data_IF_574339375751
#
_entry.id   IF_574339375751
#
_cell.length_a   1.000
_cell.length_b   1.000
_cell.length_c   1.000
_cell.angle_alpha   90.00
_cell.angle_beta   90.00
_cell.angle_gamma   90.00
#
_symmetry.space_group_name_H-M   'P 1'
#
loop_
_entity.id
_entity.type
_entity.pdbx_description
1 polymer ?
#
# COMPACT_ATOMS: atom_id res chain seq x y z
N UNK A 1 -6.04 15.09 4.01
CA UNK A 1 -5.43 13.96 3.66
C UNK A 1 -6.70 13.72 2.31
N UNK A 2 -6.87 13.78 1.35
CA UNK A 2 -8.08 13.55 0.86
C UNK A 2 -7.98 12.34 0.11
N UNK A 3 -8.74 11.56 1.48
CA UNK A 3 -9.05 10.14 1.01
C UNK A 3 -9.66 9.63 -0.32
N UNK A 4 -10.25 10.15 -0.73
CA UNK A 4 -11.44 10.02 -1.52
C UNK A 4 -11.62 11.06 -3.05
N UNK A 5 -11.21 9.99 -4.24
CA UNK A 5 -11.00 9.89 -5.84
C UNK A 5 -12.14 11.46 -5.74
N UNK A 6 -13.13 10.83 -5.55
CA UNK A 6 -14.54 12.39 -5.55
C UNK A 6 -14.10 13.92 -5.30
N UNK A 7 -13.13 14.13 -4.47
CA UNK A 7 -13.22 15.06 -4.03
C UNK A 7 -11.69 15.83 -4.68
N UNK A 8 -11.00 14.96 -5.60
CA UNK A 8 -9.70 15.46 -5.91
C UNK A 8 -10.15 16.58 -6.96
N UNK A 9 -11.21 17.06 -8.11
CA UNK A 9 -11.67 17.99 -8.60
C UNK A 9 -11.38 19.08 -7.84
N UNK A 10 -11.83 19.38 -6.05
CA UNK A 10 -11.68 20.86 -5.73
C UNK A 10 -10.26 21.05 -5.13
N UNK A 11 -9.29 20.61 -5.77
CA UNK A 11 -7.92 20.75 -5.85
C UNK A 11 -7.10 21.03 -6.68
N UNK A 12 -7.87 20.87 -7.90
CA UNK A 12 -7.54 20.92 -9.34
C UNK A 12 -7.01 22.53 -9.29
N UNK A 13 -5.85 22.36 -10.02
CA UNK A 13 -5.27 23.79 -10.35
C UNK A 13 -4.05 24.15 -9.29
N UNK A 14 -4.43 23.73 -7.88
CA UNK A 14 -4.07 24.55 -6.54
C UNK A 14 -2.54 23.20 -6.08
N UNK A 15 -2.51 21.99 -6.73
CA UNK A 15 -1.83 20.88 -5.62
C UNK A 15 -0.87 20.01 -7.65
N UNK A 16 0.23 19.41 -7.32
CA UNK A 16 0.65 18.90 -8.39
C UNK A 16 0.15 17.50 -8.40
N UNK A 17 -0.01 17.02 -7.23
CA UNK A 17 -0.41 15.82 -6.90
C UNK A 17 -1.21 14.93 -6.22
N UNK A 18 -2.00 14.49 -5.97
CA UNK A 18 -2.56 13.71 -4.83
C UNK A 18 -1.86 12.53 -4.14
N UNK A 19 -2.21 12.14 -2.86
CA UNK A 19 -2.01 10.52 -2.14
C UNK A 19 -2.94 10.39 -1.72
N UNK A 20 -3.50 8.65 -2.70
CA UNK A 20 -4.48 7.93 -2.38
C UNK A 20 -4.00 7.10 -1.31
N UNK A 21 -4.85 6.27 -0.81
CA UNK A 21 -5.16 5.01 -0.42
C UNK A 21 -4.65 4.00 -1.04
N UNK A 22 -4.20 2.63 -1.23
CA UNK A 22 -4.12 1.30 -1.81
C UNK A 22 -5.44 1.14 -2.25
N UNK A 23 -5.99 0.85 -1.06
CA UNK A 23 -7.44 0.33 -0.74
C UNK A 23 -8.46 1.33 -2.14
N UNK A 24 -7.91 2.51 -2.70
CA UNK A 24 -8.68 3.31 -3.45
C UNK A 24 -8.80 2.43 -5.11
N UNK A 25 -7.55 0.99 -5.54
CA UNK A 25 -7.15 0.53 -5.65
C UNK A 25 -8.13 -0.84 -5.94
N UNK A 26 -8.66 -0.95 -5.52
CA UNK A 26 -9.60 -2.46 -4.64
C UNK A 26 -8.62 -3.66 -5.34
N UNK A 27 -7.32 -3.99 -4.49
CA UNK A 27 -6.23 -4.82 -5.31
C UNK A 27 -7.34 -6.26 -5.04
N UNK A 28 -8.39 -6.57 -3.96
CA UNK A 28 -8.79 -8.02 -4.10
C UNK A 28 -10.23 -8.44 -5.14
N UNK A 29 -10.59 -6.82 -5.33
CA UNK A 29 -11.72 -7.02 -6.65
C UNK A 29 -10.98 -7.58 -8.11
N UNK A 30 -11.51 -8.74 -8.95
CA UNK A 30 -11.86 -8.90 -10.00
C UNK A 30 -11.42 -7.68 -11.17
N UNK A 31 -10.59 -7.71 -12.35
CA UNK A 31 -10.11 -7.03 -12.90
C UNK A 31 -11.65 -6.23 -13.92
N UNK A 32 -12.88 -7.02 -14.17
CA UNK A 32 -13.99 -6.64 -14.54
C UNK A 32 -14.60 -5.68 -13.87
N UNK A 33 -14.79 -5.68 -12.46
CA UNK A 33 -15.13 -4.84 -11.46
C UNK A 33 -14.57 -4.00 -11.08
N UNK A 34 -13.15 -3.99 -11.52
CA UNK A 34 -12.49 -2.94 -11.19
C UNK A 34 -12.27 -1.86 -11.93
N UNK A 35 -12.30 -2.39 -13.60
CA UNK A 35 -12.11 -1.30 -14.56
C UNK A 35 -12.95 -0.03 -15.17
N UNK A 36 -14.11 0.06 -14.26
CA UNK A 36 -15.11 1.44 -14.39
C UNK A 36 -14.39 2.47 -13.36
N UNK A 37 -13.98 1.23 -12.17
CA UNK A 37 -13.10 2.84 -11.34
C UNK A 37 -11.21 2.80 -11.69
N UNK A 38 -10.99 2.01 -12.63
CA UNK A 38 -9.47 2.42 -13.47
C UNK A 38 -9.75 3.65 -13.83
N UNK A 39 -10.91 3.60 -15.05
CA UNK A 39 -11.22 4.88 -16.25
C UNK A 39 -11.26 5.82 -14.88
N UNK A 40 -12.37 5.78 -13.91
CA UNK A 40 -12.52 7.21 -13.32
C UNK A 40 -11.08 7.73 -12.67
N UNK A 41 -10.48 6.87 -12.13
CA UNK A 41 -8.76 7.05 -11.37
C UNK A 41 -8.24 8.29 -12.47
N UNK A 42 -7.98 7.13 -14.24
CA UNK A 42 -6.78 7.93 -14.95
C UNK A 42 -7.91 9.23 -15.61
N UNK A 43 -9.16 9.20 -15.59
CA UNK A 43 -9.97 10.53 -15.87
C UNK A 43 -9.75 11.88 -14.37
N UNK A 44 -9.25 11.45 -13.62
CA UNK A 44 -8.87 12.65 -12.50
C UNK A 44 -8.10 13.69 -13.21
N UNK A 45 -8.44 15.08 -12.63
CA UNK A 45 -8.03 16.53 -13.32
C UNK A 45 -6.60 16.41 -12.59
N UNK A 46 -6.36 15.43 -11.43
CA UNK A 46 -4.68 16.15 -10.48
C UNK A 46 -3.93 14.51 -10.31
N UNK A 47 -2.92 14.00 -11.26
CA UNK A 47 -2.46 12.87 -11.06
C UNK A 47 -2.23 12.16 -9.48
N UNK A 48 -2.64 11.04 -9.23
CA UNK A 48 -2.19 10.11 -8.30
C UNK A 48 -0.49 9.84 -8.43
N UNK A 49 -0.09 10.14 -7.59
CA UNK A 49 1.65 9.84 -7.90
C UNK A 49 2.24 8.95 -6.32
N UNK A 50 1.77 9.34 -5.21
CA UNK A 50 1.58 8.56 -4.43
C UNK A 50 0.47 7.65 -3.59
N UNK A 51 0.85 6.45 -2.64
CA UNK A 51 0.22 6.03 -2.30
C UNK A 51 0.35 5.92 -0.88
N UNK A 52 -0.40 5.68 0.11
CA UNK A 52 -0.37 5.12 1.31
C UNK A 52 -1.73 4.43 2.10
N UNK A 53 -1.27 3.73 3.33
CA UNK A 53 -2.17 2.32 4.00
C UNK A 53 -1.91 1.23 2.68
N UNK A 54 -0.42 0.53 2.80
CA UNK A 54 -0.39 -0.21 1.71
C UNK A 54 -1.12 -1.21 1.90
N UNK A 55 -1.32 -2.16 2.71
CA UNK A 55 -2.10 -3.42 3.36
C UNK A 55 -2.53 -2.76 4.53
N UNK A 56 -3.70 -3.22 4.10
CA UNK A 56 -5.46 -2.83 5.22
C UNK A 56 -4.89 -4.15 6.51
N UNK A 57 -5.59 -3.41 7.74
CA UNK A 57 -5.01 -3.94 8.69
C UNK A 57 -5.67 -5.68 8.96
N UNK A 58 -6.73 -5.47 8.16
CA UNK A 58 -7.19 -7.62 8.01
C UNK A 58 -6.03 -8.28 7.26
N UNK A 59 -4.86 -7.83 6.30
CA UNK A 59 -4.12 -8.84 5.70
C UNK A 59 -2.59 -8.46 6.99
N UNK A 60 -2.75 -10.21 7.37
CA UNK A 60 -1.41 -9.82 8.38
C UNK A 60 -0.67 -9.52 7.46
N UNK A 61 0.83 -9.28 7.89
CA UNK A 61 2.05 -9.64 7.68
C UNK A 61 3.25 -10.03 7.99
N UNK A 62 2.61 -10.24 9.72
CA UNK A 62 3.61 -10.78 10.68
C UNK A 62 3.10 -11.71 11.42
N UNK A 63 3.67 -12.75 12.29
CA UNK A 63 2.74 -13.97 13.32
C UNK A 63 2.22 -15.36 12.42
N UNK A 64 1.50 -16.13 13.30
CA UNK A 64 1.12 -17.09 12.82
C UNK A 64 -0.50 -17.44 11.43
N UNK A 65 -0.63 -16.02 11.67
CA UNK A 65 -2.11 -15.62 10.88
C UNK A 65 -1.78 -15.24 9.65
N UNK A 66 -0.46 -15.52 9.42
CA UNK A 66 -0.06 -14.64 7.39
C UNK A 66 -0.80 -15.82 6.72
N UNK A 67 -1.62 -14.47 5.89
CA UNK A 67 -2.22 -15.41 4.94
C UNK A 67 -1.55 -15.11 3.49
N UNK A 68 -0.17 -15.91 3.21
CA UNK A 68 0.72 -15.60 2.15
C UNK A 68 0.55 -15.39 0.64
N UNK A 69 -0.78 -16.05 0.71
CA UNK A 69 -1.30 -16.57 -1.23
C UNK A 69 -2.04 -14.77 -0.81
N UNK A 70 -2.71 -14.66 0.17
CA UNK A 70 -3.98 -13.13 -0.20
C UNK A 70 -2.68 -12.49 0.20
N UNK A 71 -1.93 -12.41 0.50
CA UNK A 71 -0.62 -11.15 0.28
C UNK A 71 -0.09 -10.86 -0.48
N UNK A 72 0.57 -11.93 -1.22
CA UNK A 72 1.08 -12.10 -2.85
C UNK A 72 0.10 -11.74 -3.42
N UNK A 73 -1.72 -11.97 -3.69
CA UNK A 73 -2.45 -11.76 -4.59
C UNK A 73 -2.91 -10.13 -4.45
N UNK A 74 -2.87 -9.70 -3.24
CA UNK A 74 -2.84 -8.40 -2.86
C UNK A 74 -1.96 -7.24 -3.68
N UNK A 75 -0.41 -7.65 -3.00
CA UNK A 75 0.45 -7.23 -2.98
C UNK A 75 0.66 -6.93 -5.01
N UNK A 76 0.55 -8.13 -5.26
CA UNK A 76 0.74 -7.91 -7.42
C UNK A 76 -0.02 -7.33 -8.04
N UNK A 77 -1.60 -7.28 -7.09
CA UNK A 77 -2.78 -6.40 -7.78
C UNK A 77 -2.43 -5.32 -7.80
N UNK A 78 -2.81 -4.59 -6.03
CA UNK A 78 -1.79 -3.15 -6.25
C UNK A 78 -0.81 -2.17 -6.77
N UNK A 79 0.15 -3.33 -6.83
CA UNK A 79 1.20 -3.04 -7.64
C UNK A 79 0.68 -2.52 -9.12
N UNK A 80 0.34 -3.60 -9.58
CA UNK A 80 0.03 -3.61 -10.98
C UNK A 80 -0.32 -2.40 -11.48
N UNK A 81 -2.03 -1.93 -10.55
CA UNK A 81 -2.99 -1.26 -10.78
C UNK A 81 -2.46 0.06 -10.59
N UNK A 82 -1.21 0.16 -9.55
CA UNK A 82 -0.35 1.52 -9.41
C UNK A 82 0.41 2.22 -10.74
N UNK A 83 0.67 1.26 -11.16
CA UNK A 83 1.58 1.06 -12.44
C UNK A 83 0.60 1.50 -13.75
N UNK A 84 -0.22 1.02 -13.75
CA UNK A 84 -1.64 1.48 -14.85
C UNK A 84 -2.27 2.82 -14.63
N UNK A 85 -1.49 3.41 -13.22
CA UNK A 85 -2.04 5.18 -13.07
C UNK A 85 -0.82 5.84 -12.86
N UNK A 86 0.64 5.20 -13.64
CA UNK A 86 1.55 6.13 -13.16
C UNK A 86 2.34 6.61 -11.68
N UNK A 87 1.66 5.95 -10.74
CA UNK A 87 1.52 6.07 -9.39
C UNK A 87 3.54 5.74 -9.35
N UNK A 88 4.51 6.72 -8.79
CA UNK A 88 5.67 6.58 -8.41
C UNK A 88 6.30 6.50 -7.09
N UNK A 89 5.37 6.52 -5.80
CA UNK A 89 5.10 5.56 -4.81
C UNK A 89 4.94 5.07 -4.10
N UNK A 90 4.72 3.89 -3.05
CA UNK A 90 3.69 3.48 -2.35
C UNK A 90 4.30 3.86 -1.04
N UNK A 91 4.46 4.17 -0.07
CA UNK A 91 4.29 3.87 1.44
C UNK A 91 3.61 3.24 1.72
N UNK A 92 4.66 2.40 2.65
CA UNK A 92 4.46 0.95 3.64
C UNK A 92 4.34 1.64 5.23
N UNK A 93 3.53 2.44 5.77
CA UNK A 93 3.08 2.71 6.89
C UNK A 93 1.79 1.13 7.65
N UNK A 94 1.95 0.66 7.33
CA UNK A 94 0.60 -0.66 7.72
C UNK A 94 1.03 -0.90 8.79
N UNK A 95 0.68 -0.01 9.35
CA UNK A 95 0.65 -0.77 11.32
C UNK A 95 -0.04 -1.79 11.52
N UNK A 96 -1.53 -1.83 11.46
CA UNK A 96 -1.94 -2.93 11.48
C UNK A 96 -2.11 -3.87 10.85
N UNK A 97 -1.11 -3.97 10.10
CA UNK A 97 -1.21 -5.28 9.36
C UNK A 97 0.62 -6.31 9.62
N UNK A 98 1.19 -5.02 10.23
CA UNK A 98 2.56 -5.29 10.90
C UNK A 98 3.03 -5.50 12.24
N UNK A 99 1.64 -5.50 13.05
CA UNK A 99 1.52 -4.63 14.19
C UNK A 99 2.39 -6.50 14.92
N UNK A 100 3.67 -6.93 15.45
CA UNK A 100 3.71 -8.28 15.93
C UNK A 100 3.08 -8.58 17.06
N UNK A 101 2.38 -9.59 17.13
CA UNK A 101 1.12 -10.33 17.99
C UNK A 101 1.91 -10.18 19.29
N UNK A 102 1.41 -10.43 21.04
CA UNK A 102 1.81 -10.54 21.77
C UNK A 102 2.34 -12.19 21.93
N UNK A 103 3.86 -12.42 22.53
CA UNK A 103 4.14 -13.79 22.86
C UNK A 103 5.01 -14.26 21.18
N UNK A 104 4.67 -13.30 20.20
CA UNK A 104 5.27 -13.81 18.52
C UNK A 104 7.04 -12.82 19.01
N UNK A 105 7.39 -13.95 18.54
CA UNK A 105 9.29 -13.67 18.44
C UNK A 105 9.30 -12.38 17.73
N UNK A 106 9.94 -11.19 17.72
CA UNK A 106 10.46 -10.00 17.49
C UNK A 106 11.15 -10.08 16.43
N UNK A 107 12.00 -11.34 15.93
CA UNK A 107 13.21 -11.85 15.40
C UNK A 107 12.39 -12.82 14.09
N UNK A 108 11.00 -13.48 14.25
CA UNK A 108 10.47 -14.05 13.07
C UNK A 108 9.64 -12.87 12.84
N UNK A 109 9.12 -12.01 13.23
CA UNK A 109 8.23 -10.88 12.66
C UNK A 109 9.36 -10.14 11.47
N UNK A 110 10.31 -9.63 12.11
CA UNK A 110 11.44 -9.22 10.97
C UNK A 110 11.82 -9.88 9.92
N UNK A 111 11.63 -11.15 9.72
CA UNK A 111 11.84 -12.45 8.84
C UNK A 111 10.84 -12.02 7.99
N UNK A 112 9.51 -12.16 8.34
CA UNK A 112 8.42 -12.27 7.62
C UNK A 112 8.17 -10.66 7.04
N UNK A 113 8.56 -9.18 7.68
CA UNK A 113 8.78 -8.29 6.87
C UNK A 113 9.60 -8.20 5.89
N UNK A 114 10.88 -8.60 6.40
CA UNK A 114 11.89 -8.22 4.99
C UNK A 114 11.47 -9.49 3.94
N UNK A 115 10.83 -10.39 3.93
CA UNK A 115 10.04 -11.37 2.93
C UNK A 115 8.94 -10.46 2.42
N UNK A 116 8.18 -10.08 2.76
CA UNK A 116 7.33 -8.77 2.24
C UNK A 116 7.69 -8.20 1.47
N UNK A 117 8.85 -7.32 2.03
CA UNK A 117 9.25 -6.09 1.29
C UNK A 117 10.07 -6.68 0.21
N UNK A 118 10.88 -8.21 -0.03
CA UNK A 118 11.30 -8.50 -1.40
C UNK A 118 10.35 -8.66 -2.18
N UNK A 119 8.92 -9.46 -1.84
CA UNK A 119 8.22 -9.61 -2.33
C UNK A 119 7.64 -8.21 -3.27
N UNK A 120 7.69 -7.19 -2.36
CA UNK A 120 7.34 -5.52 -3.32
C UNK A 120 8.29 -5.50 -3.74
N UNK A 121 9.16 -5.53 -3.74
CA UNK A 121 10.14 -4.92 -4.59
C UNK A 121 10.62 -6.08 -5.80
N UNK A 122 10.14 -6.80 -5.96
CA UNK A 122 9.70 -7.98 -7.05
C UNK A 122 9.37 -7.48 -7.72
N UNK A 123 7.60 -6.99 -7.67
CA UNK A 123 6.49 -6.74 -8.54
C UNK A 123 6.93 -5.19 -8.96
N UNK A 124 7.33 -4.21 -7.57
CA UNK A 124 7.32 -2.66 -7.71
C UNK A 124 8.64 -2.16 -9.04
N UNK A 125 9.74 -3.07 -8.99
CA UNK A 125 10.59 -3.08 -10.24
C UNK A 125 10.19 -2.73 -11.01
N UNK A 126 8.90 -3.65 -12.08
CA UNK A 126 8.93 -3.93 -12.73
C UNK A 126 7.79 -2.46 -13.48
N UNK A 127 7.48 -1.70 -12.85
CA UNK A 127 6.28 -0.21 -12.99
C UNK A 127 7.57 0.91 -12.48
N UNK A 128 8.79 0.52 -12.01
CA UNK A 128 9.43 1.69 -11.45
C UNK A 128 8.94 2.52 -10.43
N UNK A 129 8.17 1.85 -9.26
CA UNK A 129 7.49 2.37 -8.12
C UNK A 129 8.68 2.02 -7.29
N UNK A 130 8.68 3.47 -6.50
CA UNK A 130 9.39 3.39 -5.04
C UNK A 130 9.10 2.73 -4.24
N UNK A 131 9.01 1.86 -2.96
CA UNK A 131 8.55 1.81 -2.03
C UNK A 131 8.87 2.27 -0.84
N UNK A 132 8.61 3.21 -0.25
CA UNK A 132 9.08 3.68 0.95
C UNK A 132 8.40 3.33 2.52
N UNK A 133 9.49 3.06 3.16
CA UNK A 133 9.33 2.89 4.43
C UNK A 133 9.16 3.58 5.27
N UNK A 134 8.27 3.71 5.99
CA UNK A 134 7.13 4.83 6.67
C UNK A 134 7.75 4.14 8.30
N UNK A 135 8.53 4.87 9.31
CA UNK A 135 8.36 4.42 10.52
C UNK A 135 7.06 4.91 11.23
N UNK A 136 6.49 4.45 11.71
CA UNK A 136 5.32 4.49 12.57
C UNK A 136 5.55 5.20 14.38
N UNK A 137 5.07 5.88 14.79
CA UNK A 137 5.05 6.00 16.36
C UNK A 137 4.65 4.98 17.49
N UNK A 138 5.26 4.87 18.49
CA UNK A 138 4.75 3.53 19.00
C UNK A 138 3.21 3.18 19.52
N UNK A 139 2.65 4.33 19.63
CA UNK A 139 0.97 4.35 20.02
C UNK A 139 0.06 3.74 18.65
N UNK A 140 0.97 3.84 17.58
CA UNK A 140 0.25 2.88 16.08
C UNK A 140 0.64 1.64 15.56
N UNK A 141 2.37 1.29 15.98
CA UNK A 141 2.97 0.06 15.51
C UNK A 141 4.03 -0.05 16.65
N UNK A 142 4.08 -1.54 16.91
CA UNK A 142 5.10 -2.50 18.08
C UNK A 142 6.58 -2.19 17.06
N UNK A 143 6.59 -2.27 15.61
CA UNK A 143 7.61 -2.85 15.03
C UNK A 143 7.93 -1.25 13.79
N UNK A 144 9.42 -1.40 13.22
CA UNK A 144 9.90 -0.24 12.63
C UNK A 144 9.02 1.43 12.59
N UNK A 145 9.82 1.58 13.92
CA UNK A 145 9.24 3.04 14.83
C UNK A 145 10.59 3.67 14.69
N UNK A 146 11.71 3.65 14.07
CA UNK A 146 13.00 4.60 13.94
C UNK A 146 13.78 4.07 12.98
N UNK A 147 14.33 5.00 11.75
CA UNK A 147 15.47 4.94 10.75
C UNK A 147 17.02 4.32 11.12
N UNK A 148 16.95 4.43 12.16
CA UNK A 148 18.14 3.85 12.42
C UNK A 148 18.64 3.05 13.93
#
# INVERSE_FOLDING_TARGET
MLRMPERVPLVAGVYDYVELTVASLAPLEGDEAFAPRLKMLQELPVPIRALNVFIPREIKLVGEAVDHALVERYVKSAIRRAGALGVECIVFGSGGARAVPEGFPREKAWEQLVEFLRLCAGFAQEYGILLAIEPLNKGECNILNTYL
#
